data_IF_675751518316
#
_entry.id   IF_675751518316
#
_cell.length_a   1.000
_cell.length_b   1.000
_cell.length_c   1.000
_cell.angle_alpha   90.00
_cell.angle_beta   90.00
_cell.angle_gamma   90.00
#
_symmetry.space_group_name_H-M   'P 1'
#
loop_
_entity.id
_entity.type
_entity.pdbx_description
1 polymer ?
#
# COMPACT_ATOMS: atom_id res chain seq x y z
N UNK A 1 12.11 18.53 1.36
CA UNK A 1 12.64 18.62 1.22
C UNK A 1 14.33 17.82 1.92
N UNK A 2 15.02 17.55 0.62
CA UNK A 2 16.34 16.38 1.10
C UNK A 2 17.18 17.14 2.81
N UNK A 3 17.87 16.07 2.91
CA UNK A 3 18.62 16.54 4.27
C UNK A 3 18.94 17.74 4.06
N UNK A 4 19.84 17.92 2.23
CA UNK A 4 20.69 19.45 2.11
C UNK A 4 19.88 20.43 2.31
N UNK A 5 18.53 20.57 2.15
CA UNK A 5 17.61 21.43 2.16
C UNK A 5 17.16 21.12 0.53
N UNK A 6 17.49 20.54 -0.49
CA UNK A 6 16.97 20.79 -1.76
C UNK A 6 15.12 20.54 -2.02
N UNK A 7 14.27 21.34 -2.15
CA UNK A 7 13.06 20.58 -2.64
C UNK A 7 13.01 19.75 -3.85
N UNK A 8 12.19 18.36 -3.43
CA UNK A 8 12.28 17.71 -4.87
C UNK A 8 10.60 16.75 -4.52
N UNK A 9 10.13 16.12 -5.69
CA UNK A 9 9.05 15.57 -5.56
C UNK A 9 9.64 13.68 -5.34
N UNK A 10 9.24 13.45 -4.39
CA UNK A 10 9.83 11.90 -4.17
C UNK A 10 9.17 11.01 -5.19
N UNK A 11 8.60 10.98 -5.89
CA UNK A 11 7.72 10.23 -6.85
C UNK A 11 6.95 11.14 -8.32
N UNK A 12 6.16 10.24 -9.31
CA UNK A 12 5.08 11.25 -10.23
C UNK A 12 4.45 11.98 -9.23
N UNK A 13 4.31 13.33 -9.90
CA UNK A 13 2.99 14.02 -9.47
C UNK A 13 1.42 13.45 -9.42
N UNK A 14 0.95 13.28 -8.23
CA UNK A 14 -0.46 12.49 -8.75
C UNK A 14 -1.33 12.78 -7.48
N UNK A 15 -2.53 12.99 -7.37
CA UNK A 15 -3.62 12.87 -6.11
C UNK A 15 -3.56 11.82 -4.83
N UNK A 16 -2.13 10.94 -5.27
CA UNK A 16 -2.12 9.98 -4.48
C UNK A 16 -2.05 10.83 -2.06
N UNK A 17 -2.96 9.65 -1.46
CA UNK A 17 -2.46 10.39 -0.35
C UNK A 17 -2.24 9.10 0.33
N UNK A 18 -1.60 8.83 1.10
CA UNK A 18 -1.03 7.25 1.68
C UNK A 18 -0.67 7.74 3.06
N UNK A 19 -0.38 6.15 4.48
CA UNK A 19 -0.52 6.17 5.41
C UNK A 19 0.22 4.91 5.69
N UNK A 20 0.37 4.73 6.64
CA UNK A 20 0.88 3.49 7.52
C UNK A 20 -0.71 2.21 8.05
N UNK A 21 -1.05 1.26 7.43
CA UNK A 21 -1.50 0.57 8.43
C UNK A 21 -0.56 -0.04 10.03
N UNK A 22 -1.76 0.58 10.93
CA UNK A 22 -1.05 -0.40 12.08
C UNK A 22 -0.98 -1.82 11.75
N UNK A 23 0.58 -2.50 11.73
CA UNK A 23 1.07 -3.75 11.89
C UNK A 23 0.42 -4.54 12.40
N UNK A 24 -0.70 -4.66 13.38
CA UNK A 24 -1.07 -5.71 14.16
C UNK A 24 -2.81 -5.52 14.09
N UNK A 25 -2.99 -5.30 13.49
CA UNK A 25 -4.78 -4.69 13.16
C UNK A 25 -5.41 -4.25 12.01
N UNK A 26 -4.54 -5.38 10.61
CA UNK A 26 -5.49 -5.78 9.42
C UNK A 26 -5.76 -6.75 9.36
N UNK A 27 -6.58 -6.97 9.07
CA UNK A 27 -7.61 -8.06 8.76
C UNK A 27 -8.71 -8.42 7.69
N UNK A 28 -9.09 -9.40 6.85
CA UNK A 28 -9.29 -9.39 5.57
C UNK A 28 -9.11 -10.15 3.83
N UNK A 29 -9.30 -10.31 3.07
CA UNK A 29 -9.10 -10.26 1.62
C UNK A 29 -8.74 -9.45 0.91
N UNK A 30 -7.33 -9.55 0.61
CA UNK A 30 -6.83 -8.61 -0.49
C UNK A 30 -6.39 -9.42 -1.92
N UNK A 31 -7.25 -8.86 -2.80
CA UNK A 31 -7.10 -9.23 -4.75
C UNK A 31 -6.10 -7.80 -5.07
N UNK A 32 -4.85 -8.09 -5.62
CA UNK A 32 -4.43 -7.09 -6.81
C UNK A 32 -4.76 -7.04 -7.81
N UNK A 33 -5.83 -6.11 -8.41
CA UNK A 33 -5.85 -5.48 -9.22
C UNK A 33 -5.41 -4.98 -10.78
N UNK A 34 -3.97 -5.18 -10.50
CA UNK A 34 -2.67 -5.14 -11.83
C UNK A 34 -2.10 -6.22 -11.73
N UNK A 35 -0.97 -6.59 -12.96
CA UNK A 35 0.24 -7.31 -12.05
C UNK A 35 0.90 -6.74 -11.58
N UNK A 36 1.73 -7.04 -10.67
CA UNK A 36 3.37 -6.48 -10.31
C UNK A 36 4.18 -7.55 -10.90
N UNK A 37 5.08 -6.91 -10.96
CA UNK A 37 6.76 -6.74 -11.64
C UNK A 37 7.64 -6.67 -11.01
N UNK A 38 8.01 -8.10 -10.14
CA UNK A 38 9.36 -7.57 -9.25
C UNK A 38 10.63 -8.06 -9.72
N UNK A 39 11.31 -7.25 -9.63
CA UNK A 39 12.92 -8.06 -10.31
C UNK A 39 13.10 -8.53 -11.50
N UNK A 40 11.77 -8.39 -12.49
CA UNK A 40 11.38 -8.58 -13.45
C UNK A 40 10.85 -10.01 -14.07
N UNK A 41 10.21 -10.17 -12.64
CA UNK A 41 9.30 -11.80 -12.78
C UNK A 41 7.74 -10.92 -12.55
N UNK A 42 6.67 -11.33 -13.50
CA UNK A 42 5.53 -11.20 -13.14
C UNK A 42 4.41 -12.11 -12.35
N UNK A 43 3.96 -11.31 -11.28
CA UNK A 43 3.02 -11.61 -10.05
C UNK A 43 2.03 -11.57 -10.79
N UNK A 44 1.30 -12.34 -11.07
CA UNK A 44 -0.28 -11.92 -11.62
C UNK A 44 -1.58 -12.91 -10.53
N UNK A 45 -2.75 -12.05 -10.63
CA UNK A 45 -3.79 -12.64 -9.61
C UNK A 45 -3.04 -12.55 -7.86
N UNK A 46 -2.74 -11.47 -7.81
CA UNK A 46 -2.15 -11.92 -5.84
C UNK A 46 -3.83 -11.97 -5.19
N UNK A 47 -3.81 -12.84 -4.62
CA UNK A 47 -4.77 -12.90 -3.52
C UNK A 47 -4.01 -13.25 -1.75
N UNK A 48 -4.29 -12.39 -1.05
CA UNK A 48 -3.75 -12.26 0.44
C UNK A 48 -4.69 -12.69 1.28
N UNK A 49 -4.90 -13.29 2.11
CA UNK A 49 -5.42 -13.35 3.39
C UNK A 49 -4.65 -12.41 4.93
N UNK A 50 -5.06 -11.65 5.17
CA UNK A 50 -4.18 -10.76 6.65
C UNK A 50 -5.65 -11.50 7.55
N UNK A 51 -4.57 -11.58 8.86
CA UNK A 51 -5.06 -11.85 10.24
C UNK A 51 -4.32 -11.02 11.17
N UNK A 52 -4.97 -10.40 12.32
CA UNK A 52 -3.98 -9.56 12.98
C UNK A 52 -2.70 -8.94 12.63
N UNK A 53 -3.44 -8.45 10.88
CA UNK A 53 -2.14 -7.57 10.56
C UNK A 53 -1.20 -8.41 9.58
N UNK A 54 -0.85 -9.96 9.67
CA UNK A 54 0.04 -10.88 9.28
C UNK A 54 -0.40 -11.22 8.36
N UNK A 55 -0.13 -11.72 6.93
CA UNK A 55 -0.57 -12.35 5.59
C UNK A 55 0.02 -13.70 6.27
N UNK A 56 -1.48 -14.77 6.68
CA UNK A 56 -1.39 -16.15 6.51
C UNK A 56 -1.89 -16.81 5.73
N UNK A 57 -2.33 -16.04 4.45
CA UNK A 57 -2.21 -17.14 3.30
C UNK A 57 -2.19 -16.15 2.24
N UNK A 58 -1.18 -16.60 1.11
CA UNK A 58 -1.00 -16.03 -0.10
C UNK A 58 -1.14 -16.87 -1.44
N UNK A 59 -1.74 -16.43 -2.59
CA UNK A 59 -1.59 -16.91 -3.76
C UNK A 59 -1.54 -16.33 -4.76
N UNK A 60 -1.40 -16.48 -5.98
CA UNK A 60 -0.94 -15.75 -7.48
C UNK A 60 -1.67 -16.68 -8.23
N UNK A 61 -1.98 -16.47 -9.34
CA UNK A 61 -2.23 -17.10 -10.55
C UNK A 61 -1.27 -17.01 -11.08
N UNK A 62 0.15 -16.25 -11.23
CA UNK A 62 1.20 -16.73 -12.06
C UNK A 62 2.53 -16.24 -11.16
N UNK A 63 3.45 -16.81 -11.23
CA UNK A 63 4.67 -16.18 -10.31
C UNK A 63 4.74 -16.50 -8.37
N UNK A 64 3.55 -17.83 -8.40
CA UNK A 64 3.60 -18.05 -6.87
C UNK A 64 4.61 -18.35 -6.05
N UNK A 65 5.50 -18.91 -6.48
CA UNK A 65 7.21 -19.18 -5.87
C UNK A 65 7.66 -17.85 -5.85
N UNK A 66 7.43 -16.64 -6.48
CA UNK A 66 8.32 -15.60 -6.39
C UNK A 66 7.71 -14.57 -5.28
N UNK A 67 5.93 -14.37 -5.04
CA UNK A 67 5.25 -14.18 -4.25
C UNK A 67 5.48 -14.96 -2.83
N UNK A 68 5.86 -16.21 -2.99
CA UNK A 68 6.48 -16.23 -1.63
C UNK A 68 7.88 -16.45 -0.95
N UNK A 69 8.74 -15.96 -1.96
CA UNK A 69 10.52 -15.78 -1.70
C UNK A 69 10.13 -14.58 -1.07
N UNK A 70 9.16 -13.71 -1.83
CA UNK A 70 8.87 -12.22 -1.38
C UNK A 70 8.54 -12.27 0.24
N UNK A 71 7.97 -13.16 0.47
CA UNK A 71 7.48 -12.82 1.90
C UNK A 71 7.87 -13.98 2.98
N UNK A 72 8.52 -14.59 2.72
CA UNK A 72 9.96 -15.12 2.98
C UNK A 72 11.15 -14.38 3.49
N UNK A 73 11.32 -13.61 3.04
CA UNK A 73 12.75 -12.47 3.24
C UNK A 73 12.92 -12.28 4.80
N UNK A 74 12.03 -11.44 5.34
CA UNK A 74 11.82 -11.37 6.92
C UNK A 74 9.99 -11.59 7.39
N UNK A 75 10.05 -11.22 8.68
CA UNK A 75 9.12 -11.11 9.72
C UNK A 75 8.35 -9.91 9.08
N UNK A 76 8.17 -8.99 8.94
CA UNK A 76 7.90 -7.65 8.50
C UNK A 76 7.39 -7.70 6.76
N UNK A 77 8.10 -8.34 5.89
CA UNK A 77 7.60 -8.81 4.49
C UNK A 77 6.12 -9.01 4.43
N UNK A 78 5.57 -9.93 5.71
CA UNK A 78 4.28 -10.46 5.79
C UNK A 78 3.30 -9.34 6.38
N UNK A 79 3.77 -8.01 6.52
CA UNK A 79 2.92 -6.85 7.14
C UNK A 79 2.90 -6.13 5.90
N UNK A 80 1.73 -4.99 5.81
CA UNK A 80 2.10 -4.28 5.05
C UNK A 80 2.23 -2.82 5.91
N UNK A 81 3.32 -2.32 5.28
CA UNK A 81 3.62 -0.91 5.63
C UNK A 81 3.44 0.14 5.14
N UNK A 82 2.05 0.27 3.96
CA UNK A 82 1.62 1.58 3.40
C UNK A 82 0.13 1.05 2.77
N UNK A 83 -0.77 1.98 3.02
CA UNK A 83 -1.98 2.11 2.55
C UNK A 83 -2.19 3.11 1.65
N UNK A 84 -2.38 3.67 0.25
CA UNK A 84 -2.45 4.21 -0.76
C UNK A 84 -3.60 4.73 -1.30
N UNK A 85 -4.33 5.92 -1.68
CA UNK A 85 -5.43 6.24 -1.97
C UNK A 85 -5.36 7.11 -3.32
N UNK A 86 -5.68 6.26 -4.34
CA UNK A 86 -5.30 7.09 -5.64
C UNK A 86 -6.68 6.48 -6.29
N UNK A 87 -6.77 8.46 -6.67
CA UNK A 87 -8.31 8.26 -7.59
C UNK A 87 -8.72 7.38 -8.91
N UNK A 88 -9.71 6.34 -9.62
CA UNK A 88 -9.76 5.95 -10.49
C UNK A 88 -9.63 6.97 -11.76
N UNK A 89 -10.37 8.14 -11.33
CA UNK A 89 -9.97 8.89 -12.60
C UNK A 89 -9.09 9.71 -12.38
N UNK A 90 -7.97 9.28 -12.54
CA UNK A 90 -6.75 10.01 -12.44
C UNK A 90 -5.99 9.90 -13.80
N UNK A 91 -4.90 10.71 -13.97
CA UNK A 91 -4.46 10.36 -14.97
C UNK A 91 -3.43 9.44 -15.63
N UNK A 92 -2.55 8.86 -14.32
CA UNK A 92 -2.23 7.42 -14.74
C UNK A 92 -2.42 6.25 -15.09
N UNK A 93 -3.75 6.24 -14.49
CA UNK A 93 -4.83 5.36 -14.23
C UNK A 93 -5.45 5.47 -15.98
N UNK A 94 -5.86 7.07 -16.51
CA UNK A 94 -6.80 6.93 -17.55
C UNK A 94 -5.71 6.90 -19.19
N UNK A 95 -4.32 7.26 -18.74
CA UNK A 95 -3.62 6.80 -19.31
C UNK A 95 -3.66 5.05 -19.93
N UNK A 96 -4.22 4.32 -19.22
CA UNK A 96 -4.73 2.78 -19.42
C UNK A 96 -2.98 1.75 -19.46
N UNK A 97 -1.91 2.39 -19.43
CA UNK A 97 -0.33 2.11 -19.46
C UNK A 97 -0.02 1.00 -18.42
N UNK A 98 0.37 -0.34 -18.62
CA UNK A 98 1.09 -0.97 -17.28
C UNK A 98 2.67 -0.64 -17.76
N UNK A 99 3.27 -0.02 -17.06
CA UNK A 99 4.92 0.59 -17.19
C UNK A 99 5.92 -0.76 -16.76
N UNK A 100 5.30 -1.51 -15.96
CA UNK A 100 5.88 -2.42 -15.64
C UNK A 100 7.17 -2.25 -14.56
N UNK A 101 6.83 -1.04 -14.15
CA UNK A 101 7.78 0.10 -12.56
C UNK A 101 6.77 -0.20 -11.64
N UNK A 102 7.00 -0.31 -10.57
CA UNK A 102 6.21 -0.12 -9.24
C UNK A 102 6.26 1.30 -9.30
N UNK A 103 7.15 2.13 -9.12
CA UNK A 103 7.19 3.27 -8.76
C UNK A 103 6.41 3.88 -10.15
N UNK A 104 6.38 3.69 -10.88
CA UNK A 104 5.09 4.25 -11.69
C UNK A 104 3.48 3.70 -11.91
N UNK A 105 3.52 2.47 -11.75
CA UNK A 105 2.25 1.45 -11.76
C UNK A 105 1.67 1.80 -10.44
N UNK A 106 2.25 2.47 -9.27
CA UNK A 106 1.34 2.58 -8.09
C UNK A 106 0.64 3.55 -8.15
N UNK A 107 1.04 4.94 -9.15
CA UNK A 107 0.22 5.61 -9.28
C UNK A 107 -0.90 5.87 -9.87
N UNK A 108 -1.06 4.76 -10.15
CA UNK A 108 -2.19 4.37 -11.47
C UNK A 108 -3.82 3.96 -10.45
N UNK A 109 -3.39 3.55 -9.18
CA UNK A 109 -4.53 2.95 -8.24
C UNK A 109 -4.48 2.87 -7.05
N UNK A 110 -5.39 2.75 -6.30
CA UNK A 110 -4.98 2.77 -4.53
C UNK A 110 -4.29 1.25 -4.43
N UNK A 111 -3.18 1.27 -3.90
CA UNK A 111 -2.52 0.17 -3.53
C UNK A 111 -2.02 0.01 -2.15
N UNK A 112 -1.20 -0.87 -1.74
CA UNK A 112 -0.44 -1.24 -0.68
C UNK A 112 0.72 -1.90 -0.61
N UNK A 113 1.32 -1.52 0.25
CA UNK A 113 2.51 -2.11 0.41
C UNK A 113 2.74 -3.00 1.31
N UNK A 114 3.24 -4.56 0.98
CA UNK A 114 4.24 -5.62 1.87
C UNK A 114 5.45 -5.06 2.27
N UNK A 115 6.04 -4.99 3.45
CA UNK A 115 7.18 -4.90 3.98
C UNK A 115 7.53 -3.06 4.93
N UNK A 116 8.11 -2.64 4.65
CA UNK A 116 8.63 -1.37 5.60
C UNK A 116 7.59 -0.28 5.48
N UNK A 117 7.19 0.30 6.35
CA UNK A 117 6.44 1.46 6.81
C UNK A 117 7.11 2.74 6.91
N UNK A 118 6.62 3.80 6.19
CA UNK A 118 7.42 4.71 6.18
C UNK A 118 7.25 5.72 7.88
N UNK A 119 7.91 6.35 8.43
CA UNK A 119 7.89 6.63 9.78
C UNK A 119 6.90 8.12 9.96
N UNK A 120 7.57 8.83 8.89
CA UNK A 120 7.11 10.19 8.15
C UNK A 120 5.32 10.26 7.88
N UNK A 121 5.08 8.64 8.80
CA UNK A 121 3.60 8.35 7.96
C UNK A 121 2.98 9.16 9.79
N UNK A 122 3.67 8.71 10.94
CA UNK A 122 3.16 9.25 12.17
C UNK A 122 3.69 10.49 13.16
N UNK A 123 3.50 11.16 13.34
CA UNK A 123 2.98 12.44 14.11
C UNK A 123 4.75 12.05 14.76
N UNK A 124 6.04 12.56 14.51
CA UNK A 124 7.44 13.04 15.46
C UNK A 124 7.61 11.37 15.01
N UNK A 125 7.10 10.74 14.13
CA UNK A 125 8.28 9.27 13.72
C UNK A 125 9.61 9.51 12.95
N UNK A 126 10.14 10.39 12.66
CA UNK A 126 11.26 10.51 12.08
C UNK A 126 12.28 11.16 13.45
N UNK A 127 11.89 11.25 14.25
CA UNK A 127 12.42 11.24 15.79
C UNK A 127 12.58 10.21 16.42
N UNK A 128 11.96 9.18 16.10
CA UNK A 128 11.63 7.81 16.75
C UNK A 128 12.66 6.97 16.69
N UNK A 129 12.86 5.97 17.99
CA UNK A 129 13.91 4.81 17.29
C UNK A 129 13.17 3.49 17.08
N UNK A 130 13.70 2.65 16.72
CA UNK A 130 13.12 1.09 16.22
C UNK A 130 11.57 0.85 16.95
N UNK A 131 12.27 0.96 18.90
CA UNK A 131 11.89 0.46 19.73
C UNK A 131 10.54 1.11 19.57
N UNK A 132 10.34 2.46 19.84
CA UNK A 132 9.43 3.41 19.83
C UNK A 132 8.41 2.98 18.24
N UNK A 133 9.42 3.05 17.35
CA UNK A 133 8.15 2.77 15.80
C UNK A 133 7.42 1.44 16.21
N UNK A 134 8.03 0.57 16.36
CA UNK A 134 7.48 -0.60 16.36
C UNK A 134 5.97 -0.82 17.83
N UNK A 135 6.29 0.30 19.06
CA UNK A 135 4.66 0.29 19.90
C UNK A 135 3.95 1.53 19.36
N UNK A 136 4.30 2.00 17.95
CA UNK A 136 3.09 2.53 17.55
C UNK A 136 2.64 2.12 16.10
N UNK A 137 3.25 0.46 16.02
CA UNK A 137 2.72 -0.32 15.05
C UNK A 137 3.60 -0.15 13.62
N UNK A 138 4.03 0.47 13.50
CA UNK A 138 4.98 0.45 12.40
C UNK A 138 5.63 -0.45 11.51
N UNK A 139 5.60 -1.15 11.00
CA UNK A 139 6.50 -2.20 10.36
C UNK A 139 7.72 -1.91 9.68
N UNK A 140 8.76 -2.85 10.01
CA UNK A 140 10.15 -2.64 9.80
C UNK A 140 10.06 -3.84 8.62
N UNK A 141 10.78 -3.53 7.77
CA UNK A 141 11.33 -4.67 6.70
C UNK A 141 12.32 -4.68 5.81
N UNK A 142 13.17 -5.29 4.81
CA UNK A 142 13.79 -5.31 4.13
C UNK A 142 13.48 -4.94 2.92
N UNK A 143 12.20 -5.29 2.89
CA UNK A 143 11.34 -4.90 1.63
C UNK A 143 10.35 -3.81 2.07
N UNK A 144 9.99 -3.38 0.54
CA UNK A 144 8.64 -2.35 0.46
C UNK A 144 8.15 -2.50 -0.78
N UNK A 145 7.15 -3.28 -0.76
CA UNK A 145 6.61 -3.53 -2.45
C UNK A 145 5.26 -3.52 -2.46
N UNK A 146 4.85 -2.28 -3.37
CA UNK A 146 3.68 -2.08 -3.97
C UNK A 146 2.83 -2.83 -4.46
N UNK A 147 1.81 -2.81 -4.68
CA UNK A 147 0.80 -3.80 -5.41
C UNK A 147 -0.74 -3.18 -5.30
N UNK A 148 -1.36 -2.98 -6.92
CA UNK A 148 -2.45 -2.38 -6.88
C UNK A 148 -3.72 -3.02 -6.69
N UNK A 149 -4.40 -2.01 -5.99
CA UNK A 149 -6.10 -3.20 -5.39
C UNK A 149 -7.01 -2.14 -6.21
N UNK A 150 -6.95 -0.92 -6.37
CA UNK A 150 -7.87 0.15 -7.03
C UNK A 150 -8.54 -0.40 -7.90
N UNK A 151 -10.14 -0.45 -7.57
CA UNK A 151 -10.76 -0.48 -9.19
C UNK A 151 -12.13 0.72 -9.32
N UNK A 152 -12.85 0.85 -10.52
CA UNK A 152 -13.19 2.14 -10.50
C UNK A 152 -14.79 1.72 -9.82
N UNK A 153 -14.69 0.25 -9.00
CA UNK A 153 -16.26 0.41 -8.45
C UNK A 153 -15.53 0.12 -6.72
N UNK A 154 -14.33 0.68 -6.95
CA UNK A 154 -13.82 0.48 -5.24
C UNK A 154 -14.67 1.66 -4.53
N UNK A 155 -15.14 1.36 -3.46
CA UNK A 155 -15.73 1.92 -2.38
C UNK A 155 -14.81 1.64 -0.75
N UNK A 156 -14.78 2.63 0.25
CA UNK A 156 -14.05 2.76 1.12
C UNK A 156 -14.83 3.85 2.11
N UNK A 157 -14.66 3.37 3.25
CA UNK A 157 -15.25 3.76 4.53
C UNK A 157 -14.74 3.98 5.60
N UNK A 158 -14.14 5.39 6.38
CA UNK A 158 -13.14 5.22 7.17
C UNK A 158 -14.40 5.12 8.60
N UNK A 159 -13.95 4.79 9.60
CA UNK A 159 -14.77 4.16 10.93
C UNK A 159 -14.18 5.45 11.73
N UNK A 160 -15.22 6.10 12.26
CA UNK A 160 -14.85 6.85 13.42
C UNK A 160 -14.78 5.98 14.94
N UNK A 161 -14.16 7.22 15.55
CA UNK A 161 -14.10 5.73 17.21
C UNK A 161 -15.35 5.38 17.65
N UNK A 162 -16.61 6.14 17.42
CA UNK A 162 -17.69 6.27 17.66
C UNK A 162 -18.49 5.21 16.87
N UNK A 163 -17.69 4.36 15.76
CA UNK A 163 -18.30 3.07 15.33
C UNK A 163 -18.93 3.69 13.59
N UNK A 164 -18.88 5.25 13.76
CA UNK A 164 -19.61 5.96 12.31
C UNK A 164 -18.92 5.68 11.39
N UNK A 165 -19.53 5.30 10.26
CA UNK A 165 -18.75 5.54 9.06
C UNK A 165 -18.82 6.92 8.28
N UNK A 166 -17.63 6.57 7.80
CA UNK A 166 -18.04 8.36 6.74
C UNK A 166 -17.10 7.43 5.44
N UNK A 167 -18.00 8.30 4.45
CA UNK A 167 -17.32 7.17 3.30
C UNK A 167 -16.50 8.10 2.63
N UNK A 168 -15.10 7.79 2.35
CA UNK A 168 -14.27 8.20 1.50
C UNK A 168 -13.63 7.99 -0.09
N UNK A 169 -14.37 6.77 -0.58
CA UNK A 169 -14.27 6.42 -1.67
C UNK A 169 -15.26 6.02 -2.34
N UNK A 170 -16.32 6.62 -3.25
CA UNK A 170 -17.28 5.84 -4.03
C UNK A 170 -16.94 5.69 -5.23
N UNK A 171 -17.14 4.89 -6.34
CA UNK A 171 -16.70 4.55 -7.82
C UNK A 171 -15.57 4.76 -7.92
N UNK A 172 -14.30 4.24 -7.06
CA UNK A 172 -13.19 4.30 -7.70
C UNK A 172 -12.53 5.89 -6.76
N UNK A 173 -13.11 6.59 -6.67
CA UNK A 173 -12.53 8.06 -6.34
C UNK A 173 -13.55 8.76 -5.20
N UNK A 174 -12.76 9.45 -4.82
CA UNK A 174 -12.99 10.33 -3.43
C UNK A 174 -14.14 11.00 -3.36
N UNK A 175 -15.23 11.42 -2.19
CA UNK A 175 -16.22 11.86 -2.29
C UNK A 175 -15.83 13.28 -2.30
N UNK A 176 -17.10 13.99 -2.15
CA UNK A 176 -16.58 15.55 -1.78
C UNK A 176 -17.19 15.69 -0.59
N UNK A 177 -16.04 16.29 0.03
CA UNK A 177 -15.83 16.88 1.65
C UNK A 177 -16.69 18.07 1.40
N UNK A 178 -18.33 18.45 1.71
CA UNK A 178 -19.09 20.13 1.76
C UNK A 178 -18.78 20.32 3.23
#
# INVERSE_FOLDING_TARGET
IAGDGVEFVANMPTEEIYTLPDRNRVDGLVYASKPLNYNGNLIEGICLELKEGKVVKASATKGQEVLEQLLAMDDGARHLGEAALVPYNSPISNSGILFYNTLFDENAACHLALGKAYPTCIQGGEKMNSVELAQHGVNDSLIHEDFMIGTKDMEIDGVKADGTLVPVFRQGNFVSFD
#
